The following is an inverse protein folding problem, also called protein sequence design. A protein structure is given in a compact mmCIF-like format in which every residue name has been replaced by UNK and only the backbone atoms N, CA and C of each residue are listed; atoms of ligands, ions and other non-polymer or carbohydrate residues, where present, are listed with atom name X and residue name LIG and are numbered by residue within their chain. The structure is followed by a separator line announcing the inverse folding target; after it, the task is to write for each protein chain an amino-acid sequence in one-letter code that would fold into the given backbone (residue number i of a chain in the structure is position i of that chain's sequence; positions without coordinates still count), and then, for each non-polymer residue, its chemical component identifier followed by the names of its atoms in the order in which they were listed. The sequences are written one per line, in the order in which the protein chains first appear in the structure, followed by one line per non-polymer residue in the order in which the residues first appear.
data_IF_837715976235
#
_entry.id   IF_837715976235
#
_cell.length_a   1.000
_cell.length_b   1.000
_cell.length_c   1.000
_cell.angle_alpha   90.00
_cell.angle_beta   90.00
_cell.angle_gamma   90.00
#
_symmetry.space_group_name_H-M   'P 1'
#
loop_
_entity.id
_entity.type
_entity.pdbx_description
1 polymer ?
#
# COMPACT_ATOMS: atom_id res chain seq x y z
N UNK A 1 -9.71 3.62 25.38
CA UNK A 1 -9.97 4.73 24.95
C UNK A 1 -8.59 5.98 25.51
N UNK A 2 -7.93 5.97 24.78
CA UNK A 2 -6.86 6.89 25.26
C UNK A 2 -7.36 8.30 25.48
N UNK A 3 -7.73 8.94 26.32
CA UNK A 3 -8.16 10.17 25.95
C UNK A 3 -7.21 11.08 26.21
N UNK A 4 -7.37 12.08 25.27
CA UNK A 4 -6.08 12.71 24.41
C UNK A 4 -5.77 13.65 25.79
N UNK A 5 -5.10 13.67 26.59
CA UNK A 5 -4.79 15.02 27.58
C UNK A 5 -4.49 15.92 26.70
N UNK A 6 -5.28 17.16 26.44
CA UNK A 6 -5.04 18.23 25.88
C UNK A 6 -3.76 19.12 26.71
N UNK A 7 -2.86 18.77 25.98
CA UNK A 7 -1.74 19.74 26.55
C UNK A 7 -2.23 21.28 27.05
N UNK A 8 -1.29 21.61 28.22
CA UNK A 8 -1.53 22.89 28.25
C UNK A 8 -1.35 23.88 27.01
N UNK A 9 -0.36 23.62 26.04
CA UNK A 9 0.01 24.37 24.71
C UNK A 9 -1.71 24.75 24.15
N UNK A 10 -2.12 23.00 23.94
CA UNK A 10 -3.55 22.93 23.00
C UNK A 10 -4.53 23.75 23.33
N UNK A 11 -4.93 23.63 24.64
CA UNK A 11 -5.35 24.56 25.81
C UNK A 11 -5.00 26.33 25.53
N UNK A 12 -4.07 26.86 25.41
CA UNK A 12 -3.96 28.14 24.71
C UNK A 12 -4.61 28.19 23.41
N UNK A 13 -4.68 27.24 22.65
CA UNK A 13 -5.62 27.75 21.59
C UNK A 13 -3.99 27.73 20.54
N UNK A 14 -3.26 27.26 20.34
CA UNK A 14 -2.03 27.65 19.63
C UNK A 14 -1.96 26.38 19.04
N UNK A 15 -2.07 25.42 19.30
CA UNK A 15 -1.87 24.13 18.29
C UNK A 15 -2.70 23.27 18.83
N UNK A 16 -3.77 22.15 17.85
CA UNK A 16 -4.55 21.31 18.16
C UNK A 16 -4.06 19.86 16.83
N UNK A 17 -3.87 19.01 17.95
CA UNK A 17 -3.71 17.49 16.97
C UNK A 17 -5.02 16.77 16.73
N UNK A 18 -5.63 16.61 15.54
CA UNK A 18 -6.53 15.80 15.53
C UNK A 18 -6.11 14.44 14.72
N UNK A 19 -6.03 12.99 15.54
CA UNK A 19 -5.61 11.90 15.11
C UNK A 19 -6.54 11.67 13.79
N UNK A 20 -5.73 10.82 13.09
CA UNK A 20 -6.48 10.17 11.59
C UNK A 20 -6.02 8.96 11.58
N UNK A 21 -5.13 8.47 11.97
CA UNK A 21 -4.04 6.85 12.25
C UNK A 21 -5.02 5.80 11.90
N UNK A 22 -6.40 5.46 12.37
CA UNK A 22 -7.07 4.20 12.55
C UNK A 22 -8.21 4.15 10.90
N UNK A 23 -8.28 5.73 10.10
CA UNK A 23 -9.29 5.74 9.16
C UNK A 23 -8.03 5.91 8.25
N UNK A 24 -6.51 6.27 8.40
CA UNK A 24 -5.64 6.15 7.44
C UNK A 24 -5.73 4.85 7.08
N UNK A 25 -5.15 4.01 8.36
CA UNK A 25 -5.09 2.55 7.97
C UNK A 25 -6.05 1.73 7.56
N UNK A 26 -7.10 1.81 7.64
CA UNK A 26 -8.30 1.08 7.04
C UNK A 26 -8.41 1.74 6.01
N UNK A 27 -7.99 2.84 5.36
CA UNK A 27 -8.27 3.42 3.95
C UNK A 27 -7.41 3.17 2.88
N UNK A 28 -5.98 2.63 3.66
CA UNK A 28 -4.79 2.39 2.74
C UNK A 28 -4.80 0.75 2.25
N UNK A 29 -5.53 0.16 3.23
CA UNK A 29 -5.70 -1.09 2.75
C UNK A 29 -7.02 -1.18 2.20
N UNK A 30 -8.05 -0.95 2.07
CA UNK A 30 -9.13 -0.59 1.10
C UNK A 30 -8.47 -0.13 -0.12
N UNK A 31 -7.49 0.90 -0.05
CA UNK A 31 -7.00 1.09 -1.63
C UNK A 31 -6.40 0.26 -2.14
N UNK A 32 -5.65 -0.53 -1.19
CA UNK A 32 -4.39 -1.14 -2.15
C UNK A 32 -5.10 -2.48 -2.84
N UNK A 33 -5.99 -2.87 -1.93
CA UNK A 33 -6.93 -4.26 -2.31
C UNK A 33 -7.67 -3.72 -3.24
N UNK A 34 -8.38 -3.03 -3.42
CA UNK A 34 -9.35 -3.26 -4.51
C UNK A 34 -8.38 -2.09 -5.85
N UNK A 35 -7.56 -1.96 -5.72
CA UNK A 35 -6.98 -1.16 -7.07
C UNK A 35 -5.64 -2.11 -7.30
N UNK A 36 -5.23 -2.58 -6.70
CA UNK A 36 -3.72 -3.16 -6.33
C UNK A 36 -3.72 -4.87 -7.51
N UNK A 37 -4.56 -4.97 -8.47
CA UNK A 37 -4.08 -6.10 -9.30
C UNK A 37 -3.34 -5.91 -10.88
N UNK A 38 -2.30 -6.23 -11.19
CA UNK A 38 -1.90 -6.28 -12.46
C UNK A 38 -2.04 -6.87 -13.43
N UNK A 39 -2.02 -6.60 -14.46
CA UNK A 39 -1.48 -7.95 -15.71
C UNK A 39 -0.16 -8.20 -15.81
N UNK A 40 0.11 -9.76 -15.49
CA UNK A 40 1.52 -9.71 -15.87
C UNK A 40 2.17 -9.15 -17.09
N UNK A 41 3.51 -8.74 -17.10
CA UNK A 41 3.91 -7.86 -18.17
C UNK A 41 5.24 -9.37 -18.71
N UNK A 42 5.22 -9.42 -19.92
CA UNK A 42 6.17 -10.55 -20.73
C UNK A 42 5.91 -11.74 -20.94
N UNK A 43 4.74 -11.98 -21.09
CA UNK A 43 3.93 -13.01 -20.89
C UNK A 43 3.94 -13.98 -22.00
N UNK A 44 4.88 -14.07 -21.95
CA UNK A 44 5.62 -15.75 -23.77
C UNK A 44 4.39 -16.64 -23.65
N UNK A 45 2.85 -15.98 -23.80
CA UNK A 45 1.98 -17.02 -24.12
C UNK A 45 1.83 -18.02 -22.89
N UNK A 46 2.05 -17.83 -21.82
CA UNK A 46 2.14 -19.01 -20.92
C UNK A 46 1.47 -17.80 -20.28
N UNK A 47 -0.24 -18.23 -19.83
CA UNK A 47 -1.01 -17.70 -18.75
C UNK A 47 -1.12 -16.28 -19.31
N UNK A 48 -1.84 -16.16 -20.19
CA UNK A 48 -2.13 -14.74 -20.84
C UNK A 48 -2.93 -14.00 -19.94
N UNK A 49 -4.25 -14.50 -19.30
CA UNK A 49 -5.20 -14.36 -17.85
C UNK A 49 -4.50 -13.96 -16.85
N UNK A 50 -3.21 -14.49 -16.80
CA UNK A 50 -2.91 -14.45 -14.87
C UNK A 50 -2.77 -13.22 -14.62
N UNK A 51 -3.12 -12.54 -13.64
CA UNK A 51 -2.66 -11.22 -12.97
C UNK A 51 -2.15 -11.47 -11.88
N UNK A 52 -1.37 -10.45 -11.08
CA UNK A 52 -0.72 -10.44 -9.63
C UNK A 52 -1.73 -9.82 -9.30
N UNK A 53 -1.87 -9.83 -7.47
CA UNK A 53 -2.84 -9.00 -6.82
C UNK A 53 -2.83 -8.80 -5.95
N UNK A 54 -2.46 -7.50 -5.10
CA UNK A 54 -2.66 -7.12 -3.77
C UNK A 54 -3.71 -7.58 -2.99
N UNK A 55 -3.82 -8.75 -1.96
CA UNK A 55 -4.64 -9.20 -1.41
C UNK A 55 -4.97 -8.42 0.47
N UNK A 56 -3.90 -8.15 0.69
CA UNK A 56 -4.07 -7.50 2.00
C UNK A 56 -3.25 -6.33 2.55
N UNK A 57 -3.01 -6.42 3.78
CA UNK A 57 -1.49 -5.26 4.56
C UNK A 57 -1.85 -6.10 5.79
N UNK A 58 -0.28 -6.86 5.38
CA UNK A 58 0.31 -7.73 6.53
C UNK A 58 0.71 -7.11 8.09
N UNK A 59 1.57 -5.98 7.61
CA UNK A 59 1.96 -4.66 8.40
C UNK A 59 1.62 -3.33 8.13
N UNK A 60 1.00 -2.52 9.07
CA UNK A 60 0.74 -0.71 8.71
C UNK A 60 1.30 -0.38 9.99
N UNK A 61 2.55 0.28 10.03
CA UNK A 61 3.02 0.84 11.45
C UNK A 61 3.19 2.78 11.19
N UNK A 62 2.91 3.00 11.65
CA UNK A 62 3.04 4.68 11.93
C UNK A 62 1.42 5.63 12.08
N UNK A 63 1.71 7.12 11.96
CA UNK A 63 0.37 7.55 11.97
C UNK A 63 0.01 8.66 11.02
N UNK A 64 -1.28 8.85 11.17
CA UNK A 64 -1.61 10.33 9.98
C UNK A 64 -2.35 11.41 11.09
N UNK A 65 -2.30 12.77 11.11
CA UNK A 65 -2.42 13.68 11.64
C UNK A 65 -2.56 14.97 11.26
N UNK A 66 -3.85 15.33 11.75
CA UNK A 66 -3.99 17.00 11.11
C UNK A 66 -3.55 18.19 12.49
N UNK A 67 -2.51 18.73 12.20
CA UNK A 67 -2.05 19.25 13.69
C UNK A 67 -2.61 20.87 12.92
N UNK A 68 -3.23 21.96 13.67
CA UNK A 68 -3.52 23.33 13.77
C UNK A 68 -2.58 24.18 14.28
N UNK A 69 -1.88 24.90 13.42
CA UNK A 69 -0.51 26.01 13.98
C UNK A 69 -1.54 27.08 13.32
N UNK A 70 -1.91 28.16 14.48
CA UNK A 70 -2.17 29.44 14.44
C UNK A 70 -3.46 29.34 13.01
N UNK A 71 -4.45 28.75 13.87
CA UNK A 71 -5.63 28.36 12.27
C UNK A 71 -5.81 27.45 11.31
N UNK A 72 -4.07 27.11 11.12
CA UNK A 72 -4.37 26.33 9.48
C UNK A 72 -4.17 25.44 9.92
N UNK A 73 -4.63 24.26 9.09
CA UNK A 73 -4.12 23.07 9.15
C UNK A 73 -3.04 22.42 8.70
N UNK A 74 -2.24 21.90 9.36
CA UNK A 74 -1.43 21.12 8.58
C UNK A 74 -1.34 19.46 8.76
N UNK A 75 -1.42 18.69 7.69
CA UNK A 75 -1.34 17.43 7.84
C UNK A 75 -0.19 16.61 7.53
N UNK A 76 -0.16 15.55 7.81
CA UNK A 76 0.73 14.33 7.74
C UNK A 76 0.59 13.36 8.24
N UNK A 77 1.86 12.23 7.66
CA UNK A 77 1.21 11.26 7.46
C UNK A 77 2.61 10.59 7.20
N UNK A 78 2.96 9.34 8.09
CA UNK A 78 4.38 8.95 7.95
C UNK A 78 4.24 6.62 7.90
N UNK A 79 3.85 5.62 7.22
CA UNK A 79 3.48 4.90 7.48
C UNK A 79 4.82 4.12 7.47
N UNK A 80 5.48 2.61 7.68
CA UNK A 80 5.96 1.34 7.04
C UNK A 80 4.88 0.68 6.50
N UNK A 81 4.68 0.05 5.62
CA UNK A 81 3.76 -0.48 5.02
C UNK A 81 4.73 -2.11 4.23
N UNK A 82 3.88 -3.44 4.50
CA UNK A 82 3.80 -4.76 4.10
C UNK A 82 2.80 -5.43 3.69
N UNK A 83 2.82 -5.30 2.35
CA UNK A 83 1.95 -5.77 1.50
C UNK A 83 1.71 -7.01 1.46
N UNK A 84 0.69 -7.97 1.46
CA UNK A 84 0.74 -9.76 0.34
C UNK A 84 0.20 -9.65 -0.70
N UNK A 85 1.12 -10.19 -1.70
CA UNK A 85 0.44 -9.97 -2.68
C UNK A 85 0.05 -11.48 -2.79
N UNK A 86 -0.40 -12.11 -4.26
CA UNK A 86 -0.29 -13.86 -5.08
C UNK A 86 -0.80 -13.46 -6.39
N UNK A 87 -0.84 -14.31 -6.91
CA UNK A 87 -0.60 -14.73 -8.09
C UNK A 87 -1.31 -16.01 -8.44
N UNK A 88 -2.00 -16.55 -9.36
CA UNK A 88 -2.73 -17.91 -10.09
C UNK A 88 -2.54 -18.58 -10.93
N UNK A 89 -1.72 -19.42 -11.51
CA UNK A 89 -1.91 -19.38 -12.68
C UNK A 89 -2.33 -21.07 -12.90
N UNK A 90 -3.57 -20.94 -13.58
CA UNK A 90 -4.04 -21.82 -14.04
C UNK A 90 -3.00 -23.24 -14.96
N UNK A 91 -3.50 -24.28 -14.43
CA UNK A 91 -2.55 -25.58 -14.57
C UNK A 91 -3.18 -26.37 -15.75
N UNK A 92 -2.58 -26.36 -16.83
CA UNK A 92 -2.85 -26.05 -18.22
C UNK A 92 -3.38 -27.49 -18.86
N UNK A 93 -4.41 -28.41 -18.30
CA UNK A 93 -4.15 -29.57 -18.91
C UNK A 93 -5.52 -30.46 -18.82
N UNK A 94 -4.97 -30.89 -17.52
CA UNK A 94 -5.86 -32.05 -16.40
C UNK A 94 -6.57 -31.48 -15.57
N UNK A 95 -7.55 -32.01 -15.46
CA UNK A 95 -8.87 -32.21 -14.39
C UNK A 95 -8.38 -32.34 -12.48
N UNK A 96 -7.18 -32.99 -12.85
CA UNK A 96 -6.49 -33.51 -11.27
C UNK A 96 -5.60 -32.25 -11.07
N UNK A 97 -4.34 -31.42 -12.19
CA UNK A 97 -3.81 -30.73 -11.76
C UNK A 97 -4.49 -29.44 -11.00
N UNK A 98 -3.51 -28.94 -9.51
CA UNK A 98 -3.84 -27.89 -8.98
C UNK A 98 -3.60 -26.58 -9.33
N UNK A 99 -4.06 -25.63 -9.61
CA UNK A 99 -3.89 -24.20 -10.23
C UNK A 99 -2.68 -23.81 -9.09
N UNK A 100 -1.20 -23.18 -9.59
CA UNK A 100 -0.28 -22.61 -8.97
C UNK A 100 -0.34 -21.67 -8.53
N UNK A 101 -0.01 -21.50 -7.20
CA UNK A 101 -0.37 -20.07 -6.27
C UNK A 101 1.11 -19.36 -5.86
N UNK A 102 1.86 -18.58 -6.49
CA UNK A 102 3.19 -17.57 -6.27
C UNK A 102 2.72 -16.67 -5.19
N UNK A 103 2.71 -16.17 -4.05
CA UNK A 103 2.82 -15.53 -2.80
C UNK A 103 4.10 -14.63 -2.98
N UNK A 104 4.00 -13.88 -2.39
CA UNK A 104 5.17 -12.43 -1.75
C UNK A 104 4.75 -11.79 -1.04
N UNK A 105 5.72 -10.43 -0.90
CA UNK A 105 5.10 -9.27 -0.19
C UNK A 105 5.71 -8.16 -1.23
N UNK A 106 5.06 -6.87 -0.60
CA UNK A 106 5.86 -5.95 -1.06
C UNK A 106 5.75 -4.72 0.33
N UNK A 107 7.35 -4.49 0.42
CA UNK A 107 7.55 -3.84 1.73
C UNK A 107 7.99 -2.24 0.94
N UNK A 108 7.26 -1.12 1.85
CA UNK A 108 7.24 0.08 1.87
C UNK A 108 7.44 1.00 2.62
N UNK A 109 9.46 1.19 2.60
CA UNK A 109 9.71 1.66 3.73
C UNK A 109 9.19 3.02 4.17
N UNK A 110 8.71 3.97 3.18
CA UNK A 110 8.41 5.19 3.48
C UNK A 110 7.20 5.42 2.88
N UNK A 111 6.18 5.70 3.42
CA UNK A 111 4.78 5.64 2.67
C UNK A 111 4.04 7.16 3.75
N UNK A 112 4.63 8.29 2.48
CA UNK A 112 4.31 9.54 4.01
C UNK A 112 3.97 10.48 2.61
N UNK A 113 3.58 11.62 3.23
CA UNK A 113 3.34 13.01 2.63
C UNK A 113 4.69 13.43 1.77
N UNK A 114 5.80 13.10 2.49
CA UNK A 114 6.85 13.81 1.15
C UNK A 114 6.94 12.77 -0.42
N UNK A 115 6.37 11.78 0.09
CA UNK A 115 6.50 11.20 -1.42
C UNK A 115 5.45 11.57 -2.25
N UNK A 116 4.69 12.41 -1.56
CA UNK A 116 3.27 12.55 -2.63
C UNK A 116 4.27 13.97 -3.56
N UNK A 117 4.87 14.66 -2.70
CA UNK A 117 5.87 15.74 -2.84
C UNK A 117 6.60 15.77 -4.46
N UNK A 118 7.38 14.59 -4.03
CA UNK A 118 8.38 14.24 -4.42
C UNK A 118 7.93 13.35 -6.00
N UNK A 119 6.57 12.89 -6.07
CA UNK A 119 5.86 11.60 -6.66
C UNK A 119 6.49 10.57 -6.65
N UNK A 120 7.27 9.86 -5.43
CA UNK A 120 7.89 8.83 -5.28
C UNK A 120 7.60 7.70 -4.16
N UNK A 121 7.82 6.37 -4.70
CA UNK A 121 7.13 5.61 -3.87
C UNK A 121 8.05 4.29 -3.34
N UNK A 122 9.18 4.15 -3.33
CA UNK A 122 10.35 3.17 -3.12
C UNK A 122 9.55 1.56 -2.57
N UNK A 123 9.46 0.43 -3.07
CA UNK A 123 9.20 -0.69 -2.35
C UNK A 123 10.13 -1.87 -2.80
N UNK A 124 10.07 -2.85 -1.85
CA UNK A 124 11.05 -4.20 -2.12
C UNK A 124 10.29 -5.08 -2.34
N UNK A 125 10.13 -6.21 -3.72
CA UNK A 125 9.29 -7.20 -3.86
C UNK A 125 10.12 -8.20 -3.45
N UNK A 126 9.40 -8.89 -2.48
CA UNK A 126 10.08 -10.63 -2.46
C UNK A 126 8.48 -11.52 -2.51
N UNK A 127 9.27 -13.04 -2.81
CA UNK A 127 8.66 -14.05 -3.04
C UNK A 127 8.62 -14.53 -1.87
N UNK A 128 7.42 -15.16 -1.25
CA UNK A 128 7.63 -16.02 -0.47
C UNK A 128 7.23 -17.47 -1.08
N UNK A 129 8.43 -18.56 -0.23
CA UNK A 129 8.64 -19.86 -0.20
C UNK A 129 9.41 -20.03 -1.91
N UNK A 130 10.36 -19.54 -2.37
CA UNK A 130 10.27 -19.80 -3.62
C UNK A 130 10.48 -21.41 -4.10
N UNK A 131 10.25 -21.15 -4.72
CA UNK A 131 10.08 -22.87 -6.08
C UNK A 131 10.57 -22.71 -6.92
N UNK A 132 11.77 -23.37 -7.29
CA UNK A 132 12.72 -23.28 -8.43
C UNK A 132 12.15 -23.92 -9.75
N UNK A 133 10.97 -24.55 -9.72
CA UNK A 133 9.99 -25.06 -10.46
C UNK A 133 9.52 -24.13 -11.40
N UNK A 134 9.10 -22.96 -10.27
CA UNK A 134 7.88 -21.85 -10.90
C UNK A 134 8.81 -20.61 -11.08
N UNK A 135 10.42 -20.66 -11.09
CA UNK A 135 11.39 -19.63 -11.00
C UNK A 135 10.69 -18.75 -12.42
N UNK A 136 10.39 -18.90 -13.32
CA UNK A 136 9.53 -18.26 -14.30
C UNK A 136 8.60 -17.56 -14.14
N UNK A 137 7.51 -18.03 -13.42
CA UNK A 137 6.26 -17.22 -12.65
C UNK A 137 6.67 -16.08 -12.25
N UNK A 138 7.58 -16.88 -10.82
CA UNK A 138 7.64 -15.84 -9.88
C UNK A 138 8.94 -14.50 -10.08
N UNK A 139 9.28 -14.86 -11.04
CA UNK A 139 10.38 -13.78 -11.71
C UNK A 139 9.09 -12.77 -12.57
N UNK A 140 8.09 -12.82 -13.75
CA UNK A 140 7.40 -12.37 -14.43
C UNK A 140 6.36 -11.51 -13.27
N UNK A 141 6.00 -12.26 -12.07
CA UNK A 141 5.46 -11.34 -10.72
C UNK A 141 6.26 -10.26 -10.05
N UNK A 142 7.43 -10.30 -9.99
CA UNK A 142 8.13 -10.05 -9.32
C UNK A 142 8.93 -8.51 -9.89
N UNK A 143 9.04 -8.75 -11.67
CA UNK A 143 8.88 -7.96 -12.59
C UNK A 143 7.82 -6.91 -12.64
N UNK A 144 6.53 -7.48 -12.94
CA UNK A 144 5.60 -6.78 -12.94
C UNK A 144 5.39 -5.44 -12.18
N UNK A 145 5.27 -6.50 -10.45
CA UNK A 145 5.28 -5.18 -9.59
C UNK A 145 6.11 -4.65 -9.02
N UNK A 146 7.52 -4.66 -9.48
CA UNK A 146 8.45 -4.16 -9.82
C UNK A 146 8.56 -2.74 -10.90
N UNK A 147 7.62 -3.23 -11.94
CA UNK A 147 7.37 -2.06 -13.16
C UNK A 147 6.40 -1.27 -12.51
N UNK A 148 5.03 -1.89 -11.99
CA UNK A 148 3.67 -1.12 -11.76
C UNK A 148 3.49 -0.56 -10.35
N UNK A 149 4.11 -1.15 -9.39
CA UNK A 149 3.85 -1.12 -8.05
C UNK A 149 4.09 0.46 -7.71
N UNK A 150 5.28 0.94 -7.53
CA UNK A 150 5.20 2.74 -7.77
C UNK A 150 4.72 3.81 -7.86
N UNK A 151 3.94 3.55 -9.16
CA UNK A 151 2.89 4.51 -9.99
C UNK A 151 1.92 4.41 -9.05
N UNK A 152 1.46 2.94 -8.56
CA UNK A 152 0.25 2.79 -8.26
C UNK A 152 0.67 3.02 -6.41
N UNK A 153 1.66 2.62 -5.84
CA UNK A 153 1.35 3.53 -4.38
C UNK A 153 1.80 4.71 -4.67
N UNK A 154 1.97 5.56 -5.49
CA UNK A 154 2.27 7.16 -5.69
C UNK A 154 0.56 7.39 -5.80
N UNK A 155 0.20 6.96 -6.55
CA UNK A 155 -1.59 7.39 -6.72
C UNK A 155 -2.31 6.98 -5.63
N UNK A 156 -1.98 6.24 -4.46
CA UNK A 156 -2.82 5.65 -3.25
C UNK A 156 -2.02 6.72 -2.31
N UNK A 157 -0.98 7.01 -2.33
CA UNK A 157 -0.31 8.25 -1.73
C UNK A 157 -1.30 9.78 -1.86
N UNK A 158 -1.32 9.85 -2.93
CA UNK A 158 -2.23 10.86 -3.72
C UNK A 158 -3.30 11.27 -3.46
N UNK A 159 -4.33 10.36 -2.78
CA UNK A 159 -5.38 9.45 -2.66
C UNK A 159 -5.38 10.05 -1.41
N UNK A 160 -5.00 9.03 -0.72
CA UNK A 160 -4.43 9.64 1.12
C UNK A 160 -4.31 10.90 1.64
N UNK A 161 -3.70 11.82 0.58
CA UNK A 161 -3.32 13.02 1.28
C UNK A 161 -4.67 13.64 0.72
N UNK A 162 -5.37 13.93 -0.32
CA UNK A 162 -6.39 14.18 -1.00
C UNK A 162 -7.70 14.46 0.26
N UNK A 163 -7.52 12.86 0.51
CA UNK A 163 -9.05 12.65 1.73
C UNK A 163 -8.37 13.10 3.10
N UNK A 164 -7.34 13.27 3.54
CA UNK A 164 -7.05 13.64 4.67
C UNK A 164 -7.31 15.31 4.49
N UNK A 165 -6.74 15.75 3.38
CA UNK A 165 -6.94 17.21 3.38
C UNK A 165 -8.56 17.55 3.53
N UNK A 166 -9.37 17.09 2.69
CA UNK A 166 -10.57 17.47 3.31
C UNK A 166 -11.39 16.80 4.72
N UNK A 167 -10.72 15.94 5.31
CA UNK A 167 -10.81 15.41 6.58
C UNK A 167 -10.38 16.79 7.30
N UNK A 168 -9.62 17.40 7.19
CA UNK A 168 -8.98 18.41 7.90
C UNK A 168 -9.92 20.00 7.73
N UNK A 169 -10.70 19.69 7.08
CA UNK A 169 -11.33 20.81 6.33
C UNK A 169 -12.93 21.01 6.89
N UNK A 170 -13.20 20.10 7.98
CA UNK A 170 -14.25 20.02 8.59
C UNK A 170 -13.87 19.64 9.97
#
# INVERSE_FOLDING_TARGET
MSSTQISAWNAAGTWEERGHTIWAKARIEELVTENGTFELVGGNGIDADARVRIVGVKSCEGDASVVMIRGKPRRGFDFELTLNWEAAFASGGDDDEQDVIIKGTVHVPEFSRDGVEDEECACEVKVSDRNSEHAPRENTCVATLKKRCEDFLVRTLMTIDSELEERASK
#
